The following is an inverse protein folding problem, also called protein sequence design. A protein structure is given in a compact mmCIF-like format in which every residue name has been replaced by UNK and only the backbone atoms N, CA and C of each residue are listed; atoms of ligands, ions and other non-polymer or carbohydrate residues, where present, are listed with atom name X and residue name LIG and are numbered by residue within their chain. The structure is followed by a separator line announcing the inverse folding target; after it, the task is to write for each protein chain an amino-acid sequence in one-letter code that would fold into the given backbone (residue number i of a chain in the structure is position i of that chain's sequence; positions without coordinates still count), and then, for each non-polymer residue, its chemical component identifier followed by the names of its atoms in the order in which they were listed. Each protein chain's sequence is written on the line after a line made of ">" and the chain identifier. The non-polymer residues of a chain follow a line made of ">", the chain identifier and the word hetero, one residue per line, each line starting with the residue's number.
data_IF_886877022819
#
_entry.id   IF_886877022819
#
_cell.length_a   1.000
_cell.length_b   1.000
_cell.length_c   1.000
_cell.angle_alpha   90.00
_cell.angle_beta   90.00
_cell.angle_gamma   90.00
#
_symmetry.space_group_name_H-M   'P 1'
#
loop_
_entity.id
_entity.type
_entity.pdbx_description
1 polymer ?
#
# COMPACT_ATOMS: atom_id res chain seq x y z
N UNK A 1 44.97 39.59 14.33
CA UNK A 1 44.64 40.32 16.18
C UNK A 1 44.79 41.96 15.43
N UNK A 2 43.63 42.95 15.34
CA UNK A 2 43.33 43.86 14.99
C UNK A 2 42.09 43.81 15.48
N UNK A 3 41.04 44.50 16.74
CA UNK A 3 40.81 45.82 17.26
C UNK A 3 39.56 46.61 16.05
N UNK A 4 38.49 46.53 16.49
CA UNK A 4 38.15 47.83 17.60
C UNK A 4 36.46 47.30 17.61
N UNK A 5 36.06 46.46 18.49
CA UNK A 5 35.27 47.47 19.62
C UNK A 5 34.37 48.19 20.06
N UNK A 6 33.05 48.38 20.75
CA UNK A 6 32.09 49.24 21.49
C UNK A 6 31.26 49.69 21.01
N UNK A 7 30.46 50.12 21.28
CA UNK A 7 29.88 50.17 22.67
C UNK A 7 27.98 49.83 22.67
N UNK A 8 27.85 49.63 23.74
CA UNK A 8 26.15 50.04 23.91
C UNK A 8 25.57 51.56 24.07
N UNK A 9 24.16 51.54 23.52
CA UNK A 9 23.40 52.29 24.48
C UNK A 9 21.78 52.25 24.15
N UNK A 10 21.30 52.37 24.72
CA UNK A 10 19.65 52.10 24.86
C UNK A 10 18.64 52.99 25.19
N UNK A 11 18.33 53.96 24.40
CA UNK A 11 16.44 54.60 25.02
C UNK A 11 15.66 54.44 24.05
N UNK A 12 14.25 54.84 24.94
CA UNK A 12 12.73 54.51 24.71
C UNK A 12 12.46 55.74 23.95
N UNK A 13 11.02 56.30 23.39
CA UNK A 13 10.20 57.00 23.67
C UNK A 13 9.65 56.90 22.63
N UNK A 14 7.99 56.45 22.97
CA UNK A 14 7.07 57.22 21.89
C UNK A 14 6.43 56.99 20.67
N UNK A 15 5.01 56.54 20.12
CA UNK A 15 4.01 57.13 19.66
C UNK A 15 3.58 57.03 18.49
N UNK A 16 2.12 56.86 17.73
CA UNK A 16 1.70 57.35 16.28
C UNK A 16 1.82 56.29 15.24
N UNK A 17 1.17 55.91 14.24
CA UNK A 17 -0.17 55.68 14.76
C UNK A 17 -0.95 56.52 13.33
N UNK A 18 -1.76 55.56 12.16
CA UNK A 18 -2.45 55.78 11.28
C UNK A 18 -2.90 54.42 10.50
N UNK A 19 -4.29 53.90 10.31
CA UNK A 19 -4.33 53.02 9.55
C UNK A 19 -5.44 53.45 8.48
N UNK A 20 -5.99 52.40 7.48
CA UNK A 20 -6.84 52.51 6.70
C UNK A 20 -6.64 53.07 4.78
N UNK A 21 -7.64 52.47 4.12
CA UNK A 21 -9.55 51.70 4.24
C UNK A 21 -9.03 50.87 2.99
N UNK A 22 -10.51 50.03 3.41
CA UNK A 22 -10.72 48.91 2.23
C UNK A 22 -11.91 49.89 1.58
N UNK A 23 -12.42 49.52 0.40
CA UNK A 23 -13.94 49.93 -0.26
C UNK A 23 -14.57 48.90 -0.06
N UNK A 24 -15.97 49.25 1.06
CA UNK A 24 -17.15 48.63 0.26
C UNK A 24 -18.58 50.14 0.52
N UNK A 25 -19.25 49.84 -0.57
CA UNK A 25 -20.46 50.56 -0.88
C UNK A 25 -21.20 49.73 -1.90
N UNK A 26 -22.41 49.13 -1.83
CA UNK A 26 -23.55 49.69 -2.58
C UNK A 26 -25.25 49.02 -1.94
N UNK A 27 -25.88 49.82 -0.65
CA UNK A 27 -26.98 50.19 -0.89
C UNK A 27 -28.17 48.95 -0.39
N UNK A 28 -28.77 49.01 0.41
CA UNK A 28 -30.17 48.25 0.46
C UNK A 28 -31.02 49.26 -0.08
N UNK A 29 -32.35 48.64 -0.71
CA UNK A 29 -34.05 49.31 -0.56
C UNK A 29 -34.78 48.57 -0.12
N UNK A 30 -35.74 48.58 0.79
CA UNK A 30 -36.79 47.61 1.48
C UNK A 30 -38.39 47.31 0.57
N UNK A 31 -38.95 46.57 1.34
CA UNK A 31 -40.36 46.98 1.10
C UNK A 31 -41.23 46.57 -0.09
N UNK A 32 -41.77 45.46 -0.60
CA UNK A 32 -43.14 45.34 0.48
C UNK A 32 -43.51 43.55 0.45
N UNK A 33 -44.30 43.56 1.77
CA UNK A 33 -45.06 42.55 1.68
C UNK A 33 -46.22 41.92 0.88
N UNK A 34 -45.99 40.58 0.37
CA UNK A 34 -47.73 39.71 -0.20
C UNK A 34 -47.62 38.63 0.70
N UNK A 35 -48.98 38.19 1.46
CA UNK A 35 -49.50 37.09 1.32
C UNK A 35 -49.98 35.75 1.09
N UNK A 36 -49.52 34.78 0.22
CA UNK A 36 -50.41 33.97 -0.22
C UNK A 36 -49.98 32.50 0.17
N UNK A 37 -51.67 31.81 0.85
CA UNK A 37 -51.60 30.31 0.44
C UNK A 37 -50.98 29.11 1.13
N UNK A 38 -51.22 28.51 1.86
CA UNK A 38 -50.74 27.56 2.62
C UNK A 38 -50.26 26.24 1.29
N UNK A 39 -48.78 26.41 1.44
CA UNK A 39 -47.68 25.79 1.08
C UNK A 39 -47.69 23.93 2.01
N UNK A 40 -47.79 22.72 1.05
CA UNK A 40 -47.84 21.65 1.82
C UNK A 40 -46.36 21.46 2.72
N UNK A 41 -46.63 21.04 4.05
CA UNK A 41 -45.30 20.63 4.52
C UNK A 41 -45.06 19.16 3.97
N UNK A 42 -44.08 18.74 3.28
CA UNK A 42 -43.32 17.82 2.96
C UNK A 42 -43.26 16.46 4.36
N UNK A 43 -43.91 15.39 3.76
CA UNK A 43 -43.76 14.58 5.25
C UNK A 43 -42.27 14.38 5.16
N UNK A 44 -41.82 14.12 6.30
CA UNK A 44 -40.29 13.78 7.02
C UNK A 44 -40.43 12.68 6.77
N UNK A 45 -39.60 11.75 5.69
CA UNK A 45 -39.56 10.15 6.16
C UNK A 45 -38.06 10.28 6.53
N UNK A 46 -38.05 9.70 7.79
CA UNK A 46 -36.97 9.16 8.53
C UNK A 46 -35.74 8.73 7.59
N UNK A 47 -34.81 8.96 7.65
CA UNK A 47 -33.61 8.26 6.81
C UNK A 47 -33.63 6.90 7.13
N UNK A 48 -33.67 5.79 6.54
CA UNK A 48 -33.83 4.51 6.44
C UNK A 48 -32.03 4.02 6.82
N UNK A 49 -32.03 3.58 8.30
CA UNK A 49 -30.56 3.18 8.98
C UNK A 49 -29.98 2.02 7.89
N UNK A 50 -30.35 1.74 6.85
CA UNK A 50 -29.40 0.85 6.27
C UNK A 50 -27.97 1.38 5.40
N UNK A 51 -26.94 0.41 5.48
CA UNK A 51 -25.68 1.33 5.24
C UNK A 51 -25.73 0.87 3.46
N UNK A 52 -25.61 1.77 3.01
CA UNK A 52 -26.04 2.02 1.40
C UNK A 52 -24.81 0.86 0.54
N UNK A 53 -25.67 0.68 -0.55
CA UNK A 53 -24.99 -1.33 -1.06
C UNK A 53 -23.48 -0.26 -2.05
N UNK A 54 -22.44 -1.31 -1.34
CA UNK A 54 -21.20 -0.78 -1.74
C UNK A 54 -21.18 -0.86 -3.65
N UNK A 55 -20.91 0.52 -4.23
CA UNK A 55 -20.47 0.47 -5.35
C UNK A 55 -19.86 -0.54 -6.28
N UNK A 56 -19.91 -1.35 -7.05
CA UNK A 56 -19.49 -2.38 -7.26
C UNK A 56 -18.06 -1.60 -8.40
N UNK A 57 -17.19 -1.47 -7.82
CA UNK A 57 -15.99 -0.78 -9.18
C UNK A 57 -15.24 -1.74 -9.48
N UNK A 58 -15.40 -1.44 -10.78
CA UNK A 58 -14.44 -2.86 -11.56
C UNK A 58 -13.11 -2.18 -11.07
N UNK A 59 -12.42 -3.25 -11.06
CA UNK A 59 -11.20 -3.54 -10.90
C UNK A 59 -9.98 -5.18 -10.73
N UNK A 60 -9.29 -5.15 -10.53
CA UNK A 60 -8.19 -6.58 -10.85
C UNK A 60 -8.59 -7.64 -10.37
N UNK A 61 -9.94 -7.39 -9.53
CA UNK A 61 -10.43 -8.80 -8.92
C UNK A 61 -11.89 -8.37 -8.98
N UNK A 62 -12.56 -10.48 -8.89
CA UNK A 62 -13.32 -10.28 -8.75
C UNK A 62 -14.40 -10.12 -6.74
N UNK A 63 -13.39 -9.46 -6.00
CA UNK A 63 -13.85 -9.12 -4.93
C UNK A 63 -14.15 -7.59 -4.80
N UNK A 64 -14.97 -7.57 -4.57
CA UNK A 64 -15.61 -5.72 -4.71
C UNK A 64 -14.81 -4.87 -3.85
N UNK A 65 -14.81 -5.14 -2.62
CA UNK A 65 -14.06 -4.81 -1.05
C UNK A 65 -12.56 -4.60 -1.63
N UNK A 66 -11.88 -5.68 -1.78
CA UNK A 66 -10.40 -5.12 -2.68
C UNK A 66 -10.08 -4.84 -3.49
N UNK A 67 -11.11 -4.52 -4.30
CA UNK A 67 -11.03 -3.48 -5.97
C UNK A 67 -11.55 -1.78 -4.51
N UNK A 68 -12.58 -1.57 -4.09
CA UNK A 68 -12.27 -0.68 -3.21
C UNK A 68 -11.33 -0.19 -2.87
N UNK A 69 -10.68 -1.33 -1.85
CA UNK A 69 -9.23 -0.74 -1.35
C UNK A 69 -8.57 -0.06 -1.85
N UNK A 70 -8.03 -1.19 -3.23
CA UNK A 70 -6.90 -0.69 -4.48
C UNK A 70 -7.28 0.54 -4.56
N UNK A 71 -8.70 0.79 -5.18
CA UNK A 71 -8.56 2.00 -5.79
C UNK A 71 -8.24 3.49 -5.26
N UNK A 72 -9.06 3.59 -3.85
CA UNK A 72 -9.09 4.29 -2.61
C UNK A 72 -7.75 4.56 -2.34
N UNK A 73 -6.67 3.57 -2.71
CA UNK A 73 -5.37 3.73 -2.39
C UNK A 73 -4.44 4.20 -3.40
N UNK A 74 -4.65 3.96 -4.63
CA UNK A 74 -4.46 4.62 -6.22
C UNK A 74 -4.54 5.90 -6.33
N UNK A 75 -6.02 6.26 -5.72
CA UNK A 75 -6.22 7.91 -5.77
C UNK A 75 -5.89 8.34 -5.00
N UNK A 76 -5.26 8.20 -3.60
CA UNK A 76 -4.60 8.88 -2.46
C UNK A 76 -2.69 9.07 -3.04
N UNK A 77 -2.75 7.79 -3.67
CA UNK A 77 -0.65 8.01 -4.35
C UNK A 77 -0.53 8.65 -5.43
N UNK A 78 -1.10 8.60 -6.41
CA UNK A 78 -1.43 9.06 -7.93
C UNK A 78 -1.64 10.42 -8.14
N UNK A 79 -1.54 10.79 -9.38
CA UNK A 79 -2.25 11.73 -10.07
C UNK A 79 -2.18 11.64 -11.53
N UNK A 80 -3.53 11.68 -12.40
CA UNK A 80 -3.58 11.11 -13.48
C UNK A 80 -2.49 11.53 -14.81
N UNK A 81 -1.42 12.53 -14.92
CA UNK A 81 -0.82 13.08 -15.46
C UNK A 81 0.59 12.19 -14.72
N UNK A 82 0.78 10.98 -14.07
CA UNK A 82 2.19 10.72 -13.69
C UNK A 82 2.32 9.64 -14.59
N UNK A 83 3.31 9.44 -14.77
CA UNK A 83 4.21 8.72 -15.88
C UNK A 83 4.32 6.88 -15.33
N UNK A 84 4.60 5.94 -15.53
CA UNK A 84 4.44 4.63 -15.36
C UNK A 84 6.01 4.62 -14.16
N UNK A 85 6.76 5.04 -14.17
CA UNK A 85 8.20 5.66 -13.51
C UNK A 85 7.45 6.14 -12.32
N UNK A 86 6.89 7.20 -12.47
CA UNK A 86 6.39 7.76 -11.37
C UNK A 86 5.66 7.14 -10.25
N UNK A 87 4.40 6.41 -10.92
CA UNK A 87 3.08 5.45 -10.42
C UNK A 87 3.89 4.17 -9.71
N UNK A 88 4.99 3.72 -10.44
CA UNK A 88 6.07 2.37 -10.00
C UNK A 88 6.23 3.05 -8.62
N UNK A 89 7.06 4.65 -8.85
CA UNK A 89 7.73 4.89 -7.68
C UNK A 89 6.54 5.08 -6.50
N UNK A 90 5.75 5.48 -6.42
CA UNK A 90 4.44 6.05 -5.51
C UNK A 90 4.28 5.32 -5.21
N UNK A 91 3.94 4.25 -5.61
CA UNK A 91 3.67 2.73 -4.82
C UNK A 91 4.87 2.09 -4.01
N UNK A 92 5.74 2.09 -4.62
CA UNK A 92 7.05 1.83 -3.66
C UNK A 92 7.42 2.21 -2.94
N UNK A 93 7.06 3.34 -2.63
CA UNK A 93 7.44 4.68 -1.47
C UNK A 93 6.61 4.82 -0.84
N UNK A 94 5.13 4.41 -0.79
CA UNK A 94 4.19 4.73 -0.09
C UNK A 94 4.01 3.08 0.88
N UNK A 95 4.38 2.04 0.23
CA UNK A 95 4.30 0.93 0.86
C UNK A 95 5.62 1.00 2.31
N UNK A 96 6.59 1.78 1.54
CA UNK A 96 7.72 1.94 3.06
C UNK A 96 7.57 2.97 4.16
N UNK A 97 6.67 3.33 3.34
CA UNK A 97 6.20 4.78 4.75
C UNK A 97 5.11 4.09 5.52
N UNK A 98 4.30 3.31 4.98
CA UNK A 98 3.46 2.80 5.87
C UNK A 98 3.42 1.31 6.41
N UNK A 99 4.39 0.41 5.96
CA UNK A 99 4.16 -0.80 6.55
C UNK A 99 4.95 -1.10 7.38
N UNK A 100 4.95 -1.99 8.63
CA UNK A 100 5.36 -2.15 9.37
C UNK A 100 5.84 -4.16 9.53
N UNK A 101 6.94 -4.70 9.36
CA UNK A 101 7.22 -6.12 9.22
C UNK A 101 6.40 -7.11 10.68
N UNK A 102 5.51 -7.43 10.68
CA UNK A 102 4.68 -7.90 10.94
C UNK A 102 3.56 -8.89 11.15
N UNK A 103 3.23 -10.06 11.16
CA UNK A 103 2.05 -11.10 10.62
C UNK A 103 1.34 -10.45 9.95
N UNK A 104 0.36 -10.29 9.21
CA UNK A 104 -0.48 -9.61 8.37
C UNK A 104 -1.65 -10.79 9.38
N UNK A 105 -2.76 -9.28 9.45
CA UNK A 105 -4.21 -9.76 10.03
C UNK A 105 -5.37 -9.57 9.09
N UNK A 106 -6.35 -9.79 9.29
CA UNK A 106 -7.65 -9.89 9.17
C UNK A 106 -8.07 -10.10 7.40
N UNK A 107 -7.66 -10.76 7.03
CA UNK A 107 -7.13 -11.45 5.58
C UNK A 107 -8.73 -11.62 5.02
N UNK A 108 -9.40 -12.06 5.98
CA UNK A 108 -11.07 -12.65 5.50
C UNK A 108 -12.19 -11.35 5.85
N UNK A 109 -11.68 -9.58 5.81
CA UNK A 109 -12.26 -8.92 6.39
C UNK A 109 -13.44 -8.74 5.09
N UNK A 110 -12.77 -9.11 4.08
CA UNK A 110 -14.08 -8.84 2.64
C UNK A 110 -15.15 -9.57 2.75
N UNK A 111 -15.10 -10.71 3.87
CA UNK A 111 -16.63 -11.37 3.52
C UNK A 111 -17.43 -10.65 4.23
N UNK A 112 -17.28 -9.55 5.15
CA UNK A 112 -17.86 -8.85 6.17
C UNK A 112 -18.35 -7.51 5.56
N UNK A 113 -17.44 -7.25 4.84
CA UNK A 113 -17.24 -5.37 4.39
C UNK A 113 -17.10 -5.21 2.88
N UNK A 114 -18.01 -6.66 1.74
CA UNK A 114 -18.20 -6.32 0.84
C UNK A 114 -18.67 -7.62 0.29
N UNK A 115 -17.99 -8.97 0.56
CA UNK A 115 -18.79 -10.48 0.01
C UNK A 115 -18.05 -10.23 -1.21
N UNK A 116 -17.98 -11.14 -2.18
CA UNK A 116 -17.92 -11.34 -3.31
C UNK A 116 -16.94 -12.72 -3.94
N UNK A 117 -16.43 -13.24 -4.24
CA UNK A 117 -16.05 -14.72 -4.59
C UNK A 117 -14.66 -15.26 -3.99
N UNK A 118 -14.17 -15.63 -3.35
CA UNK A 118 -13.11 -16.08 -2.72
C UNK A 118 -11.80 -15.49 -3.14
N UNK A 119 -10.96 -14.42 -2.36
CA UNK A 119 -9.85 -13.98 -3.88
C UNK A 119 -8.56 -14.82 -4.31
N UNK A 120 -7.93 -14.72 -4.71
CA UNK A 120 -6.55 -15.64 -5.32
C UNK A 120 -5.89 -15.15 -3.77
N UNK A 121 -4.60 -15.80 -4.07
CA UNK A 121 -3.68 -15.57 -3.01
C UNK A 121 -3.08 -14.22 -2.85
N UNK A 122 -2.67 -13.80 -4.12
CA UNK A 122 -1.99 -12.48 -4.17
C UNK A 122 -3.13 -11.55 -4.22
N UNK A 123 -4.43 -11.30 -4.47
CA UNK A 123 -5.33 -10.81 -4.18
C UNK A 123 -5.47 -10.75 -2.70
N UNK A 124 -5.79 -11.58 -2.21
CA UNK A 124 -5.94 -11.56 -0.61
C UNK A 124 -4.73 -11.12 0.33
N UNK A 125 -3.38 -11.38 -0.39
CA UNK A 125 -2.55 -11.03 0.26
C UNK A 125 -1.99 -9.34 0.55
N UNK A 126 -2.42 -8.91 -0.19
CA UNK A 126 -1.91 -7.39 -0.36
C UNK A 126 -3.09 -6.53 1.20
N UNK A 127 -4.37 -6.82 1.28
CA UNK A 127 -5.37 -6.51 2.54
C UNK A 127 -4.49 -6.09 3.85
N UNK A 128 -3.84 -6.79 4.41
CA UNK A 128 -3.36 -6.50 5.73
C UNK A 128 -2.75 -5.62 5.80
N UNK A 129 -1.66 -5.33 4.41
CA UNK A 129 -0.80 -4.27 4.25
C UNK A 129 -1.18 -2.56 4.21
N UNK A 130 -2.61 -2.56 2.86
CA UNK A 130 -3.14 -1.76 2.37
C UNK A 130 -4.03 -1.39 3.46
N UNK A 131 -4.35 -1.99 4.43
CA UNK A 131 -5.84 -1.40 5.37
C UNK A 131 -5.26 -1.13 6.90
N UNK A 132 -3.71 -2.02 7.35
CA UNK A 132 -3.78 -1.48 8.56
C UNK A 132 -2.01 -1.71 8.84
N UNK A 133 -1.36 -1.54 7.64
CA UNK A 133 0.52 -1.01 7.00
C UNK A 133 0.99 -2.37 8.13
N UNK A 134 0.45 -3.62 8.39
CA UNK A 134 1.04 -4.46 8.67
C UNK A 134 1.40 -6.19 7.50
N UNK A 135 2.31 -6.42 7.38
CA UNK A 135 2.71 -7.95 6.72
C UNK A 135 4.38 -7.96 6.58
N UNK A 136 4.37 -9.25 5.97
CA UNK A 136 5.34 -9.76 5.60
C UNK A 136 5.77 -9.93 4.68
N UNK A 137 7.23 -10.20 3.76
CA UNK A 137 7.73 -10.06 2.09
C UNK A 137 6.38 -10.35 1.11
N UNK A 138 5.38 -11.52 1.10
CA UNK A 138 4.77 -11.81 0.80
C UNK A 138 3.57 -10.64 0.51
N UNK A 139 3.23 -10.30 1.61
CA UNK A 139 2.07 -8.88 1.71
C UNK A 139 2.53 -7.92 0.87
N UNK A 140 3.84 -7.52 1.09
CA UNK A 140 4.71 -6.19 0.54
C UNK A 140 4.50 -6.35 -1.23
N UNK A 141 5.21 -7.53 -1.31
CA UNK A 141 4.83 -8.44 -2.91
C UNK A 141 3.40 -8.46 -3.72
N UNK A 142 2.42 -8.36 -2.90
CA UNK A 142 1.02 -8.80 -2.96
C UNK A 142 0.40 -7.31 -3.23
N UNK A 143 0.61 -6.43 -2.33
CA UNK A 143 0.65 -5.14 -2.37
C UNK A 143 1.01 -4.17 -3.41
N UNK A 144 2.20 -4.50 -3.79
CA UNK A 144 3.30 -3.50 -5.06
C UNK A 144 2.28 -4.06 -6.11
N UNK A 145 2.36 -5.66 -6.29
CA UNK A 145 1.77 -6.00 -7.92
C UNK A 145 0.55 -5.60 -7.95
N UNK A 146 -0.76 -5.75 -7.07
CA UNK A 146 -2.20 -5.11 -7.03
C UNK A 146 -2.32 -3.62 -7.53
N UNK A 147 -1.47 -2.83 -6.60
CA UNK A 147 -1.62 -1.22 -6.77
C UNK A 147 -0.60 -1.25 -8.29
N UNK A 148 0.00 -1.90 -8.29
CA UNK A 148 0.15 -1.51 -10.06
C UNK A 148 -0.45 -1.46 -11.16
N UNK A 149 -1.17 -3.00 -11.07
CA UNK A 149 -2.42 -3.54 -11.51
C UNK A 149 -3.36 -2.76 -11.93
N UNK A 150 -3.84 -2.21 -10.70
CA UNK A 150 -4.87 -1.16 -10.40
C UNK A 150 -4.35 0.04 -11.42
N UNK A 151 -3.23 0.29 -11.72
CA UNK A 151 -2.59 1.43 -12.36
C UNK A 151 -2.33 1.13 -13.88
N UNK A 152 -2.85 0.30 -13.85
CA UNK A 152 -3.18 -0.21 -15.85
C UNK A 152 -1.79 -0.63 -16.11
N UNK A 153 -0.73 -1.22 -15.14
CA UNK A 153 1.00 -1.72 -15.27
C UNK A 153 0.46 -3.10 -14.94
N UNK A 154 1.64 -3.73 -16.10
CA UNK A 154 1.82 -5.41 -16.08
C UNK A 154 2.63 -5.47 -14.77
N UNK A 155 2.36 -6.30 -13.75
CA UNK A 155 3.57 -6.62 -12.69
C UNK A 155 2.96 -7.64 -12.06
N UNK A 156 3.80 -8.68 -11.60
CA UNK A 156 3.45 -10.25 -11.23
C UNK A 156 4.27 -10.19 -9.82
N UNK A 157 4.02 -11.20 -8.98
CA UNK A 157 4.51 -11.64 -7.70
C UNK A 157 5.07 -12.16 -8.09
N UNK A 158 6.41 -12.24 -7.15
CA UNK A 158 7.60 -13.45 -7.80
C UNK A 158 7.68 -13.96 -6.42
N UNK A 159 7.38 -15.03 -5.96
CA UNK A 159 7.80 -16.48 -4.89
C UNK A 159 9.41 -16.58 -5.48
N UNK A 160 10.20 -16.83 -4.03
CA UNK A 160 12.13 -17.10 -4.83
C UNK A 160 12.26 -17.20 -3.14
N UNK A 161 13.94 -17.62 -3.27
CA UNK A 161 14.86 -17.21 -2.15
C UNK A 161 15.48 -16.00 -1.78
N UNK A 162 16.19 -15.26 -1.00
CA UNK A 162 17.19 -14.14 -0.58
C UNK A 162 17.68 -15.02 0.55
N UNK A 163 19.04 -14.12 0.91
CA UNK A 163 19.80 -14.40 1.88
C UNK A 163 19.26 -13.54 3.22
N UNK A 164 19.12 -13.84 4.24
CA UNK A 164 18.43 -14.01 5.67
C UNK A 164 19.84 -12.56 5.64
N UNK A 165 19.43 -12.08 7.06
CA UNK A 165 21.09 -11.11 7.49
C UNK A 165 22.12 -12.53 7.96
N UNK A 166 21.40 -13.07 8.79
CA UNK A 166 22.16 -14.31 9.03
C UNK A 166 22.93 -14.82 8.61
N UNK A 167 22.93 -14.62 7.32
CA UNK A 167 23.55 -15.98 6.22
C UNK A 167 22.75 -17.19 5.27
N UNK A 168 21.91 -17.69 5.97
CA UNK A 168 20.89 -18.58 5.51
C UNK A 168 20.06 -17.99 4.25
N UNK A 169 20.11 -18.76 3.13
CA UNK A 169 18.56 -18.78 2.31
C UNK A 169 17.79 -19.14 3.15
N UNK A 170 16.39 -17.88 2.98
CA UNK A 170 15.02 -17.75 3.31
C UNK A 170 14.00 -17.81 2.20
N UNK A 171 12.83 -17.70 2.53
CA UNK A 171 11.83 -17.65 1.58
C UNK A 171 11.29 -16.12 1.54
N UNK A 172 11.46 -15.84 0.42
CA UNK A 172 11.11 -14.68 0.40
C UNK A 172 10.31 -14.25 -1.21
N UNK A 173 9.16 -12.80 -1.17
CA UNK A 173 8.75 -12.77 -2.55
C UNK A 173 9.02 -11.18 -2.72
N UNK A 174 8.82 -10.62 -3.70
CA UNK A 174 8.90 -9.15 -4.54
C UNK A 174 8.00 -9.65 -5.31
N UNK A 175 7.96 -7.91 -5.87
CA UNK A 175 7.36 -7.40 -7.48
C UNK A 175 8.45 -7.68 -8.66
N UNK A 176 7.93 -7.93 -9.99
CA UNK A 176 8.67 -7.40 -11.22
C UNK A 176 7.10 -6.75 -11.78
N UNK A 177 8.02 -5.94 -12.76
CA UNK A 177 6.80 -4.96 -13.37
C UNK A 177 7.79 -4.09 -14.98
N UNK A 178 6.50 -4.12 -15.80
CA UNK A 178 6.90 -3.68 -16.75
C UNK A 178 6.68 -1.95 -16.45
N UNK A 179 7.60 -1.31 -16.77
CA UNK A 179 8.26 0.38 -16.87
C UNK A 179 8.42 0.58 -18.06
N UNK A 180 8.19 1.97 -18.75
CA UNK A 180 8.54 2.22 -20.04
C UNK A 180 9.20 0.42 -21.21
N UNK A 181 8.31 0.14 -21.21
CA UNK A 181 8.35 -1.30 -21.92
C UNK A 181 9.64 -2.11 -21.66
N UNK A 182 10.28 -1.82 -21.03
CA UNK A 182 11.26 -2.92 -20.21
C UNK A 182 11.05 -3.59 -18.57
N UNK A 183 11.57 -4.90 -18.50
CA UNK A 183 10.77 -5.19 -16.84
C UNK A 183 11.88 -4.96 -16.14
N UNK A 184 11.68 -4.66 -15.12
CA UNK A 184 12.55 -4.69 -13.56
C UNK A 184 11.95 -5.30 -12.16
N UNK A 185 12.93 -5.75 -11.33
CA UNK A 185 12.36 -5.92 -10.34
C UNK A 185 12.21 -4.64 -9.14
N UNK A 186 11.35 -4.95 -8.46
CA UNK A 186 10.54 -3.89 -7.14
C UNK A 186 10.60 -5.08 -6.22
N UNK A 187 11.90 -5.06 -4.93
CA UNK A 187 11.35 -5.15 -3.90
C UNK A 187 11.61 -4.25 -2.42
N UNK A 188 10.32 -4.19 -2.26
CA UNK A 188 9.75 -3.20 -1.72
C UNK A 188 9.96 -3.51 -0.01
N UNK A 189 9.82 -5.08 0.55
CA UNK A 189 10.41 -5.34 2.41
C UNK A 189 12.07 -5.48 2.06
N UNK A 190 12.79 -5.85 1.36
CA UNK A 190 14.12 -5.71 1.59
C UNK A 190 14.22 -4.03 1.08
N UNK A 191 13.69 -2.99 0.47
CA UNK A 191 13.71 -1.79 0.62
C UNK A 191 13.94 -1.44 1.92
N UNK A 192 12.93 -1.54 2.58
CA UNK A 192 12.37 -0.87 3.73
C UNK A 192 13.42 -1.27 4.82
N UNK A 193 13.99 -2.88 4.82
CA UNK A 193 14.52 -3.67 6.00
C UNK A 193 15.73 -3.15 6.10
N UNK A 194 16.93 -2.15 4.58
CA UNK A 194 17.62 -1.71 4.68
C UNK A 194 17.48 0.42 4.51
N UNK A 195 16.66 0.60 4.79
CA UNK A 195 15.73 2.00 4.75
C UNK A 195 16.05 2.42 6.45
N UNK A 196 16.66 1.90 7.41
CA UNK A 196 16.72 2.01 8.59
C UNK A 196 17.12 3.27 9.63
N UNK A 197 17.25 4.26 8.95
CA UNK A 197 17.46 5.68 8.97
C UNK A 197 16.29 6.65 8.27
N UNK A 198 15.40 6.37 8.30
CA UNK A 198 13.96 7.45 7.63
C UNK A 198 14.36 7.87 6.39
N UNK A 199 14.73 6.80 5.26
CA UNK A 199 15.88 7.19 4.30
C UNK A 199 16.00 6.19 3.28
N UNK A 200 15.13 6.23 2.09
CA UNK A 200 14.88 5.37 0.77
C UNK A 200 16.03 5.52 -0.07
N UNK A 201 16.94 4.55 -0.09
CA UNK A 201 17.94 4.14 -0.75
C UNK A 201 18.23 3.88 -2.05
N UNK A 202 16.91 3.52 -2.47
CA UNK A 202 16.37 2.77 -3.71
C UNK A 202 17.35 1.50 -4.30
N UNK A 203 18.02 0.85 -3.64
CA UNK A 203 18.71 -0.06 -3.51
C UNK A 203 18.36 -1.46 -4.66
N UNK A 204 16.70 -1.79 -4.09
CA UNK A 204 16.27 -2.35 -4.46
C UNK A 204 14.89 -2.14 -5.81
N UNK A 205 14.74 -1.00 -5.94
CA UNK A 205 14.18 -0.12 -7.35
C UNK A 205 14.23 -0.16 -8.43
N UNK A 206 13.72 -0.65 -8.85
CA UNK A 206 13.89 -0.82 -10.49
C UNK A 206 15.27 -1.73 -11.20
N UNK A 207 15.43 -3.04 -10.60
CA UNK A 207 16.73 -3.47 -10.95
C UNK A 207 16.43 -4.71 -11.91
N UNK A 208 17.51 -5.25 -12.61
CA UNK A 208 17.89 -5.92 -14.01
C UNK A 208 18.35 -7.35 -12.95
N UNK A 209 17.88 -8.37 -14.06
CA UNK A 209 17.92 -9.62 -13.42
C UNK A 209 19.73 -9.89 -13.19
N UNK A 210 20.73 -9.29 -13.58
CA UNK A 210 22.06 -9.58 -12.67
C UNK A 210 22.10 -8.86 -11.79
N UNK A 211 21.84 -7.87 -11.02
CA UNK A 211 21.75 -7.42 -10.10
C UNK A 211 20.99 -8.30 -9.13
N UNK A 212 19.48 -8.43 -9.06
CA UNK A 212 18.80 -9.03 -8.10
C UNK A 212 19.84 -10.66 -8.01
N UNK A 213 20.27 -11.13 -8.81
CA UNK A 213 20.76 -12.53 -8.77
C UNK A 213 21.89 -12.59 -8.32
N UNK A 214 22.61 -11.23 -7.68
CA UNK A 214 23.45 -11.53 -6.75
C UNK A 214 22.93 -11.92 -5.17
N UNK A 215 21.88 -11.82 -4.78
CA UNK A 215 21.31 -12.59 -3.52
C UNK A 215 19.87 -13.11 -3.98
N UNK A 216 19.64 -13.03 -4.79
CA UNK A 216 17.73 -13.53 -5.43
C UNK A 216 17.67 -14.55 -6.14
N UNK A 217 16.83 -15.62 -6.04
CA UNK A 217 16.90 -17.12 -6.52
C UNK A 217 15.50 -16.92 -7.23
N UNK A 218 14.84 -17.07 -8.42
CA UNK A 218 13.55 -17.36 -8.71
C UNK A 218 13.65 -17.65 -10.05
N UNK A 219 12.62 -18.60 -10.67
CA UNK A 219 12.16 -19.05 -12.03
C UNK A 219 13.45 -19.76 -12.16
N UNK A 220 14.04 -19.23 -13.64
CA UNK A 220 15.21 -20.45 -14.20
C UNK A 220 16.30 -20.52 -13.27
N UNK A 221 16.85 -18.88 -12.45
CA UNK A 221 17.92 -19.20 -11.61
C UNK A 221 18.14 -20.13 -10.39
N UNK A 222 16.94 -19.77 -9.80
CA UNK A 222 16.26 -21.24 -9.12
C UNK A 222 16.74 -22.31 -8.77
N UNK A 223 16.02 -22.72 -10.26
CA UNK A 223 16.25 -24.44 -10.83
C UNK A 223 17.52 -24.19 -11.15
N UNK A 224 18.42 -23.49 -11.70
CA UNK A 224 19.73 -23.54 -12.25
C UNK A 224 20.77 -23.68 -10.79
N UNK A 225 20.35 -23.41 -9.55
CA UNK A 225 20.69 -23.12 -8.11
C UNK A 225 20.75 -24.68 -7.24
N UNK A 226 19.83 -25.59 -7.75
CA UNK A 226 19.59 -26.81 -7.45
C UNK A 226 19.39 -26.99 -5.77
N UNK A 227 18.55 -25.93 -5.52
CA UNK A 227 18.21 -26.30 -3.90
C UNK A 227 16.57 -26.85 -3.75
N UNK A 228 16.45 -27.46 -4.88
CA UNK A 228 14.74 -27.90 -5.12
C UNK A 228 14.89 -29.21 -5.99
N UNK A 229 13.75 -30.51 -5.00
CA UNK A 229 13.30 -31.26 -5.68
C UNK A 229 12.48 -30.96 -7.38
N UNK A 230 13.09 -32.13 -7.56
CA UNK A 230 12.14 -31.40 -9.82
C UNK A 230 10.92 -31.83 -9.99
N UNK A 231 9.96 -32.38 -8.68
CA UNK A 231 8.61 -31.57 -8.09
C UNK A 231 8.26 -30.26 -8.54
N UNK A 232 9.05 -29.82 -7.68
CA UNK A 232 9.54 -28.15 -7.29
C UNK A 232 9.65 -27.55 -8.64
N UNK A 233 10.88 -27.83 -9.18
CA UNK A 233 11.43 -27.69 -10.29
C UNK A 233 10.50 -27.47 -11.36
N UNK A 234 9.60 -28.79 -11.88
CA UNK A 234 8.37 -28.63 -12.67
C UNK A 234 7.23 -27.49 -12.59
N UNK A 235 7.15 -27.50 -11.12
CA UNK A 235 6.08 -25.98 -10.80
C UNK A 235 6.70 -25.01 -11.13
N UNK A 236 7.84 -24.66 -11.11
CA UNK A 236 8.33 -23.54 -10.83
C UNK A 236 8.09 -23.11 -12.75
N UNK A 237 8.91 -23.86 -13.71
CA UNK A 237 8.63 -24.09 -15.37
C UNK A 237 7.22 -24.03 -15.64
N UNK A 238 5.85 -24.23 -14.92
CA UNK A 238 5.01 -24.27 -15.41
C UNK A 238 4.20 -23.21 -15.15
N UNK A 239 4.64 -22.44 -14.22
CA UNK A 239 3.77 -21.29 -13.29
C UNK A 239 4.57 -20.12 -12.65
N UNK A 240 6.16 -20.07 -12.52
CA UNK A 240 6.42 -19.04 -11.82
C UNK A 240 7.78 -18.93 -12.63
N UNK A 241 7.84 -18.66 -14.34
CA UNK A 241 8.71 -18.09 -15.02
C UNK A 241 8.15 -16.77 -15.81
N UNK A 242 9.56 -15.79 -15.70
CA UNK A 242 9.60 -14.29 -15.66
C UNK A 242 9.63 -13.94 -16.48
N UNK A 243 9.16 -13.02 -17.57
CA UNK A 243 10.44 -11.88 -18.22
C UNK A 243 11.40 -11.42 -17.47
N UNK A 244 12.29 -11.70 -18.81
CA UNK A 244 14.13 -10.85 -18.48
C UNK A 244 13.83 -9.53 -18.11
N UNK A 245 14.33 -9.36 -16.75
CA UNK A 245 14.48 -7.61 -16.70
C UNK A 245 16.14 -7.56 -16.81
N UNK A 246 16.51 -7.11 -18.28
CA UNK A 246 17.81 -7.08 -19.11
C UNK A 246 18.82 -5.58 -18.53
N UNK A 247 18.36 -4.86 -17.33
CA UNK A 247 19.50 -3.77 -17.07
C UNK A 247 18.45 -2.75 -15.56
N UNK A 248 19.62 -2.85 -14.82
CA UNK A 248 19.03 -1.59 -13.59
C UNK A 248 18.85 -0.31 -14.52
N UNK A 249 17.46 0.50 -13.79
CA UNK A 249 17.50 1.61 -14.25
C UNK A 249 18.03 2.66 -13.39
N UNK A 250 18.55 3.95 -14.30
CA UNK A 250 19.34 4.90 -12.91
C UNK A 250 18.60 4.62 -11.84
N UNK A 251 19.50 4.55 -10.64
CA UNK A 251 19.00 5.02 -9.14
C UNK A 251 17.95 6.45 -8.69
N UNK A 252 17.18 6.62 -7.99
CA UNK A 252 16.90 7.80 -7.81
C UNK A 252 17.47 8.41 -6.85
N UNK A 253 17.72 9.59 -6.26
CA UNK A 253 18.12 10.37 -5.16
C UNK A 253 17.28 9.51 -3.77
N UNK A 254 18.31 9.35 -3.13
CA UNK A 254 17.73 9.04 -1.78
C UNK A 254 17.05 9.90 -1.01
N UNK A 255 15.69 10.01 -0.79
CA UNK A 255 14.60 10.70 -0.13
C UNK A 255 14.31 10.42 1.67
N UNK A 256 14.49 11.18 2.01
CA UNK A 256 13.61 11.35 4.01
C UNK A 256 12.60 11.12 3.48
N UNK A 257 11.87 10.74 4.87
CA UNK A 257 10.61 10.31 4.90
C UNK A 257 10.62 10.56 6.83
N UNK A 258 9.01 10.30 6.64
CA UNK A 258 8.42 10.02 8.25
C UNK A 258 7.76 9.09 8.07
N UNK A 259 7.96 7.92 9.17
CA UNK A 259 7.04 6.76 8.77
C UNK A 259 5.77 7.27 9.31
N UNK A 260 4.77 6.31 8.81
CA UNK A 260 3.25 7.05 9.38
C UNK A 260 3.19 6.07 10.49
N UNK A 261 2.26 6.21 11.48
CA UNK A 261 1.90 5.65 12.58
C UNK A 261 1.70 4.30 12.72
N UNK A 262 1.99 3.46 13.80
CA UNK A 262 2.22 2.22 14.00
C UNK A 262 0.71 2.02 14.36
N UNK A 263 0.25 0.61 13.76
CA UNK A 263 -1.03 -0.08 13.89
C UNK A 263 -0.82 -0.77 15.10
N UNK A 264 -1.69 -0.61 16.45
CA UNK A 264 -1.73 -1.83 17.40
C UNK A 264 -2.76 -2.58 16.96
N UNK A 265 -1.56 -4.11 16.50
CA UNK A 265 -2.51 -5.60 15.85
C UNK A 265 -3.72 -5.79 16.99
N UNK A 266 -3.40 -5.81 18.35
CA UNK A 266 -4.14 -5.84 19.37
C UNK A 266 -5.13 -5.29 19.10
N UNK A 267 -5.07 -4.16 19.35
CA UNK A 267 -6.79 -3.44 18.97
C UNK A 267 -7.25 -3.50 17.91
N UNK A 268 -6.81 -3.67 16.67
CA UNK A 268 -7.32 -3.99 14.90
C UNK A 268 -8.21 -5.20 15.31
N UNK A 269 -7.10 -6.12 16.05
CA UNK A 269 -7.77 -7.57 16.17
C UNK A 269 -9.51 -7.80 16.71
N UNK A 270 -9.22 -7.34 18.24
CA UNK A 270 -10.39 -7.18 18.84
C UNK A 270 -11.57 -6.39 18.02
N UNK A 271 -11.06 -5.51 17.35
CA UNK A 271 -12.65 -3.85 16.81
C UNK A 271 -12.80 -5.17 15.70
N UNK A 272 -11.91 -5.96 15.08
CA UNK A 272 -12.68 -6.78 13.79
C UNK A 272 -13.10 -7.88 14.24
N UNK A 273 -12.69 -8.75 15.60
CA UNK A 273 -13.89 -9.61 16.54
C UNK A 273 -14.94 -9.10 16.67
N UNK A 274 -15.12 -7.84 16.87
CA UNK A 274 -16.53 -7.60 17.22
C UNK A 274 -17.43 -7.21 16.24
N UNK A 275 -16.42 -6.51 15.24
CA UNK A 275 -17.51 -6.24 13.86
C UNK A 275 -17.75 -7.59 13.17
N UNK A 276 -17.24 -8.73 13.47
CA UNK A 276 -17.27 -10.17 13.26
C UNK A 276 -18.50 -10.00 13.89
N UNK A 277 -18.82 -10.54 15.02
CA UNK A 277 -19.65 -10.95 15.93
C UNK A 277 -21.04 -10.26 16.08
N UNK A 278 -20.89 -8.93 15.48
CA UNK A 278 -21.99 -8.45 15.22
C UNK A 278 -22.33 -8.49 13.37
N UNK A 279 -21.67 -8.70 12.67
CA UNK A 279 -22.14 -9.12 11.35
C UNK A 279 -22.86 -10.60 11.59
N UNK A 280 -22.53 -11.40 12.39
CA UNK A 280 -23.08 -12.41 12.35
C UNK A 280 -24.54 -12.57 13.18
N UNK A 281 -24.26 -11.82 13.98
CA UNK A 281 -25.82 -11.58 15.16
C UNK A 281 -26.87 -10.80 13.96
N UNK A 282 -26.45 -10.01 12.91
CA UNK A 282 -26.88 -9.85 11.85
C UNK A 282 -27.54 -10.69 10.57
N UNK A 283 -26.71 -11.16 10.27
CA UNK A 283 -26.78 -11.83 8.98
C UNK A 283 -26.68 -13.16 8.97
N UNK A 284 -26.34 -14.13 10.24
CA UNK A 284 -26.06 -15.29 10.52
C UNK A 284 -24.37 -15.81 10.80
N UNK A 285 -24.11 -17.04 10.79
CA UNK A 285 -22.76 -17.57 11.07
C UNK A 285 -22.20 -17.43 9.86
N UNK A 286 -21.16 -17.21 10.07
CA UNK A 286 -20.26 -16.97 8.35
C UNK A 286 -20.10 -18.71 8.53
N UNK A 287 -20.20 -19.35 6.89
CA UNK A 287 -19.54 -20.92 6.87
C UNK A 287 -18.60 -20.81 6.93
N UNK A 288 -17.40 -21.77 7.27
CA UNK A 288 -16.07 -21.83 7.47
C UNK A 288 -15.82 -21.81 6.27
N UNK A 289 -14.07 -21.00 5.87
CA UNK A 289 -13.45 -20.49 4.94
C UNK A 289 -12.48 -21.11 5.04
N UNK A 290 -11.44 -22.04 4.21
CA UNK A 290 -10.29 -22.21 4.04
C UNK A 290 -9.46 -21.46 2.68
N UNK A 291 -9.38 -20.42 3.33
CA UNK A 291 -8.07 -19.23 2.72
C UNK A 291 -6.59 -20.32 2.27
N UNK A 292 -6.74 -19.93 0.78
CA UNK A 292 -5.14 -20.29 0.77
C UNK A 292 -4.54 -18.92 1.61
N UNK A 293 -3.67 -19.63 2.24
CA UNK A 293 -2.21 -18.47 2.95
C UNK A 293 -0.98 -18.88 2.36
N UNK A 294 -0.97 -19.96 1.90
CA UNK A 294 0.62 -20.97 1.52
C UNK A 294 1.33 -19.91 0.43
N UNK A 295 2.85 -19.76 0.65
CA UNK A 295 2.77 -18.77 -0.29
C UNK A 295 3.53 -20.20 -1.81
N UNK A 296 3.60 -19.28 -2.60
CA UNK A 296 3.60 -20.51 -3.80
C UNK A 296 5.06 -21.33 -4.14
N UNK A 297 5.83 -20.81 -3.40
CA UNK A 297 7.34 -21.45 -3.88
C UNK A 297 7.92 -21.03 -2.92
N UNK A 298 9.14 -21.45 -2.06
CA UNK A 298 9.94 -22.54 -1.44
C UNK A 298 10.83 -22.19 -0.40
N UNK A 299 11.53 -23.03 0.58
CA UNK A 299 11.67 -24.12 0.78
C UNK A 299 11.45 -24.66 2.40
N UNK A 300 12.26 -26.12 2.47
CA UNK A 300 11.93 -26.81 3.64
C UNK A 300 10.23 -26.68 3.89
N UNK A 301 9.85 -28.07 4.95
CA UNK A 301 8.58 -27.94 5.68
C UNK A 301 8.41 -27.24 6.49
N UNK A 302 8.36 -25.83 5.95
CA UNK A 302 8.01 -24.50 7.06
C UNK A 302 8.68 -24.18 8.12
N UNK A 303 9.67 -23.74 7.59
CA UNK A 303 10.72 -22.54 8.61
C UNK A 303 12.07 -23.61 9.18
N UNK A 304 13.05 -23.90 8.05
CA UNK A 304 14.56 -24.08 8.42
C UNK A 304 14.08 -25.28 8.74
N UNK A 305 15.55 -26.27 9.70
CA UNK A 305 15.90 -27.30 9.64
C UNK A 305 15.55 -28.17 11.42
N UNK A 306 14.87 -29.16 10.77
CA UNK A 306 14.61 -30.25 12.05
C UNK A 306 15.72 -30.82 12.52
N UNK A 307 15.79 -30.37 13.57
CA UNK A 307 16.90 -32.14 14.20
C UNK A 307 16.42 -32.96 14.22
#
# INVERSE_FOLDING_TARGET
>A
MKIILSLLAAFLFLLTGCTHPIPQDFKETESTTEILGPHSVPEETEPSSQPAPIELIEGPTNTPYINKVLLETVERITTPDMTEYEKAKAAFDYLIELTYFEKPIALDIWRIRGGGEIPSYVENKCLSVLLYGLGECEDYAAALAMLLRTMGMKAEYVPGLTYSAEGPLVDHAWTVAEIDGAWYHLDSQLQDNVSRNRSISYRYFMKGDKTMSASHYWGQNLIDAKFLTEAQNQEIRNHFLYPSCPQDYPTPQRRDYIPLPQTDASKVLNQIAAEKAEYERLNGTLPPLELNTTPPVFAWEGYGPPD
#
